data_IF_143856455644
#
_entry.id   IF_143856455644
#
_cell.length_a   1.000
_cell.length_b   1.000
_cell.length_c   1.000
_cell.angle_alpha   90.00
_cell.angle_beta   90.00
_cell.angle_gamma   90.00
#
_symmetry.space_group_name_H-M   'P 1'
#
loop_
_entity.id
_entity.type
_entity.pdbx_description
1 polymer ?
#
# COMPACT_ATOMS: atom_id res chain seq x y z
N UNK A 1 -6.34 7.38 12.83
CA UNK A 1 -6.59 7.62 11.72
C UNK A 1 -5.69 8.19 10.90
N UNK A 2 -6.01 7.63 9.53
CA UNK A 2 -4.96 7.67 8.19
C UNK A 2 -5.84 8.69 7.62
N UNK A 3 -5.71 9.99 6.55
CA UNK A 3 -5.93 10.69 5.68
C UNK A 3 -5.17 10.65 4.66
N UNK A 4 -5.92 10.68 3.37
CA UNK A 4 -5.62 10.31 2.12
C UNK A 4 -6.17 11.07 1.45
N UNK A 5 -5.41 11.46 0.30
CA UNK A 5 -5.92 12.62 -0.77
C UNK A 5 -5.39 12.63 -1.73
N UNK A 6 -5.97 12.71 -3.11
CA UNK A 6 -4.84 12.64 -4.77
C UNK A 6 -4.85 14.04 -5.00
N UNK A 7 -4.79 15.10 -4.19
CA UNK A 7 -4.08 16.59 -4.28
C UNK A 7 -2.88 16.22 -3.06
N UNK A 8 -1.85 16.54 -4.33
CA UNK A 8 -0.71 16.47 -3.25
C UNK A 8 -0.19 17.93 -2.38
N UNK A 9 -1.13 19.03 -2.78
CA UNK A 9 -0.98 20.26 -2.32
C UNK A 9 -1.94 20.42 -0.54
N UNK A 10 -3.13 19.39 -0.75
CA UNK A 10 -3.93 19.60 0.19
C UNK A 10 -3.53 18.22 1.16
N UNK A 11 -2.77 17.19 0.93
CA UNK A 11 -1.54 16.69 1.90
C UNK A 11 -0.42 17.24 2.58
N UNK A 12 0.15 17.98 1.77
CA UNK A 12 1.06 18.89 2.36
C UNK A 12 0.76 19.85 3.40
N UNK A 13 -0.30 20.56 2.89
CA UNK A 13 -1.04 21.42 3.89
C UNK A 13 -1.47 20.51 5.28
N UNK A 14 -2.03 19.32 4.93
CA UNK A 14 -2.66 18.67 6.41
C UNK A 14 -1.41 18.60 6.83
N UNK A 15 -0.30 17.95 6.60
CA UNK A 15 1.06 17.81 7.52
C UNK A 15 1.55 18.55 8.28
N UNK A 16 1.60 20.32 7.17
CA UNK A 16 1.86 20.97 8.05
C UNK A 16 1.06 20.86 9.81
N UNK A 17 -0.43 21.54 9.32
CA UNK A 17 -1.51 21.87 9.94
C UNK A 17 -1.78 20.28 11.19
N UNK A 18 -1.65 19.40 11.20
CA UNK A 18 -2.04 18.16 11.85
C UNK A 18 -0.61 17.36 11.75
N UNK A 19 0.72 17.67 11.98
CA UNK A 19 1.64 17.08 12.24
C UNK A 19 1.72 15.28 12.80
N UNK A 20 1.18 15.15 13.60
CA UNK A 20 0.72 13.99 14.48
C UNK A 20 -0.29 13.27 13.90
N UNK A 21 -0.91 13.36 12.90
CA UNK A 21 -1.85 12.60 12.45
C UNK A 21 -1.24 11.99 10.64
N UNK A 22 -1.13 10.37 10.81
CA UNK A 22 -0.54 9.63 9.75
C UNK A 22 -1.63 9.59 8.55
N UNK A 23 -0.60 10.28 7.47
CA UNK A 23 -1.20 10.56 6.07
C UNK A 23 -0.52 9.32 5.24
N UNK A 24 -1.90 8.85 4.16
CA UNK A 24 -1.31 7.88 2.89
C UNK A 24 -0.43 8.21 2.08
N UNK A 25 -0.11 7.98 0.86
CA UNK A 25 1.09 8.32 -0.59
C UNK A 25 0.19 9.19 -1.31
N UNK A 26 0.08 10.37 -1.60
CA UNK A 26 -0.46 10.94 -2.67
C UNK A 26 0.34 10.27 -3.93
N UNK A 27 -0.81 10.37 -5.20
CA UNK A 27 -0.31 9.65 -5.95
C UNK A 27 1.29 10.00 -6.91
N UNK A 28 1.83 11.41 -7.05
CA UNK A 28 3.09 11.43 -6.91
C UNK A 28 4.53 10.65 -5.99
N UNK A 29 3.85 10.67 -4.82
CA UNK A 29 4.62 10.02 -4.44
C UNK A 29 4.40 8.49 -3.98
N UNK A 30 3.48 8.21 -4.57
CA UNK A 30 3.67 6.65 -4.76
C UNK A 30 4.11 6.52 -6.16
N UNK A 31 4.37 6.99 -6.59
CA UNK A 31 5.00 6.80 -8.44
C UNK A 31 6.34 6.71 -7.95
N UNK A 32 6.97 7.89 -7.31
CA UNK A 32 8.42 7.99 -6.96
C UNK A 32 8.99 6.78 -6.01
N UNK A 33 8.08 6.12 -5.30
CA UNK A 33 8.31 5.18 -4.23
C UNK A 33 8.19 3.77 -5.24
N UNK A 34 7.20 3.64 -6.36
CA UNK A 34 7.42 2.69 -6.77
C UNK A 34 8.46 2.78 -7.83
N UNK A 35 9.07 4.01 -8.06
CA UNK A 35 10.07 3.79 -9.69
C UNK A 35 11.26 3.61 -8.13
N UNK A 36 11.63 3.83 -7.60
CA UNK A 36 12.78 3.57 -6.77
C UNK A 36 12.85 2.57 -6.08
N UNK A 37 11.71 1.40 -6.14
CA UNK A 37 11.77 0.18 -5.70
C UNK A 37 12.19 -0.80 -6.60
N UNK A 38 11.52 -0.42 -7.42
CA UNK A 38 12.09 -1.07 -8.96
C UNK A 38 13.29 -1.01 -9.48
N UNK A 39 14.11 -0.37 -9.00
CA UNK A 39 15.70 0.23 -8.88
C UNK A 39 16.50 -0.30 -8.11
N UNK A 40 15.74 -0.53 -7.00
CA UNK A 40 16.72 -1.11 -5.89
C UNK A 40 16.92 0.20 -5.07
N UNK A 41 16.59 1.51 -5.10
CA UNK A 41 17.10 2.62 -4.40
C UNK A 41 15.99 3.14 -3.61
N UNK A 42 14.69 2.30 -2.98
CA UNK A 42 14.04 2.87 -2.59
C UNK A 42 14.36 3.19 -0.77
N UNK A 43 15.86 2.76 -0.67
CA UNK A 43 16.20 2.98 1.19
C UNK A 43 16.73 4.71 0.72
N UNK A 44 16.74 5.38 -0.47
CA UNK A 44 17.39 6.76 -0.67
C UNK A 44 16.02 7.92 -0.64
N UNK A 45 14.64 7.16 -0.50
CA UNK A 45 13.63 7.75 -0.34
C UNK A 45 12.93 8.03 1.19
N UNK A 46 13.30 9.39 1.31
CA UNK A 46 12.60 10.47 2.56
C UNK A 46 11.00 10.25 2.61
N UNK A 47 10.25 9.04 3.49
CA UNK A 47 8.68 9.17 3.30
C UNK A 47 8.20 10.61 4.32
N UNK A 48 6.94 10.90 3.50
CA UNK A 48 6.64 12.23 4.26
C UNK A 48 5.20 11.18 4.62
N UNK A 49 5.18 10.09 3.88
CA UNK A 49 3.66 9.69 4.53
C UNK A 49 3.76 8.35 5.66
N UNK A 50 2.96 7.86 6.00
CA UNK A 50 2.93 6.46 6.41
C UNK A 50 2.59 5.04 5.90
N UNK A 51 1.65 5.56 5.35
CA UNK A 51 0.94 4.38 4.31
C UNK A 51 1.24 4.57 2.82
N UNK A 52 1.25 3.46 2.02
CA UNK A 52 1.16 3.31 0.82
C UNK A 52 -0.60 2.34 0.77
N UNK A 53 -1.75 3.45 0.03
CA UNK A 53 -2.65 2.40 -0.72
C UNK A 53 -2.74 2.85 -2.08
N UNK A 54 -2.35 1.36 -2.70
CA UNK A 54 -1.76 1.58 -4.25
C UNK A 54 -2.95 0.36 -4.83
N UNK A 55 -3.44 1.10 -5.79
CA UNK A 55 -3.90 -0.16 -7.00
C UNK A 55 -3.30 -1.40 -7.21
N UNK A 56 -3.44 -2.60 -7.19
CA UNK A 56 -2.46 -3.98 -7.38
C UNK A 56 -1.52 -3.78 -8.84
N UNK A 57 -2.25 -3.27 -10.22
CA UNK A 57 -1.89 -2.90 -11.36
C UNK A 57 -2.07 -1.75 -11.76
N UNK A 58 -1.26 -1.25 -12.38
CA UNK A 58 -1.63 -0.06 -13.07
C UNK A 58 -1.06 0.51 -14.48
N UNK A 59 -2.15 0.32 -15.26
CA UNK A 59 -1.28 0.52 -16.92
C UNK A 59 -0.86 -1.02 -17.51
N UNK A 60 -1.32 -1.56 -16.84
CA UNK A 60 -0.46 -2.98 -16.84
C UNK A 60 0.33 -3.40 -16.33
N UNK A 61 0.93 -2.42 -15.63
CA UNK A 61 2.19 -3.12 -14.66
C UNK A 61 1.96 -3.04 -12.99
N UNK A 62 2.22 -4.47 -12.71
CA UNK A 62 2.18 -4.98 -11.13
C UNK A 62 2.97 -4.18 -10.30
N UNK A 63 2.00 -3.45 -9.32
CA UNK A 63 2.42 -2.27 -8.77
C UNK A 63 2.92 -2.86 -7.30
N UNK A 64 2.14 -4.01 -7.21
CA UNK A 64 2.36 -4.48 -5.63
C UNK A 64 2.42 -5.73 -6.01
N UNK A 65 4.14 -5.87 -5.27
CA UNK A 65 5.08 -7.38 -5.56
C UNK A 65 4.91 -7.43 -3.87
N UNK A 66 5.80 -8.60 -4.03
CA UNK A 66 6.66 -8.87 -2.70
C UNK A 66 7.82 -8.05 -2.21
N UNK A 67 8.36 -8.07 -3.09
CA UNK A 67 9.40 -6.94 -3.49
C UNK A 67 9.29 -5.29 -3.28
N UNK A 68 8.30 -4.73 -3.32
CA UNK A 68 7.82 -3.45 -3.42
C UNK A 68 6.99 -3.53 -1.75
N UNK A 69 6.58 -4.43 -1.28
CA UNK A 69 5.55 -4.47 0.16
C UNK A 69 7.57 -4.46 1.02
N UNK A 70 8.00 -5.16 0.59
CA UNK A 70 9.13 -5.58 1.21
C UNK A 70 10.25 -4.35 1.28
N UNK A 71 10.41 -3.55 0.32
CA UNK A 71 10.90 -2.29 -0.01
C UNK A 71 9.77 -1.26 1.28
N UNK A 72 8.96 -1.48 1.11
CA UNK A 72 8.00 -0.29 2.00
C UNK A 72 8.13 -0.57 3.22
N UNK A 73 8.47 -1.97 3.76
CA UNK A 73 8.39 -1.99 5.35
C UNK A 73 9.59 -1.61 5.76
N UNK A 74 10.67 -1.72 5.22
CA UNK A 74 12.05 -1.88 5.27
C UNK A 74 12.02 0.18 5.81
N UNK A 75 11.04 0.76 5.42
CA UNK A 75 11.00 2.33 4.92
C UNK A 75 9.81 2.70 6.87
N UNK A 76 9.44 1.28 7.41
CA UNK A 76 8.35 1.38 8.30
C UNK A 76 6.95 2.27 7.05
N UNK A 77 6.70 1.82 6.29
CA UNK A 77 5.42 2.51 5.76
C UNK A 77 4.63 1.02 5.73
N UNK A 78 3.15 1.16 5.57
CA UNK A 78 2.11 0.12 5.43
C UNK A 78 1.82 -0.14 4.01
N UNK A 79 1.19 -0.89 3.66
CA UNK A 79 0.75 -0.83 2.07
C UNK A 79 -0.38 -1.84 1.98
N UNK A 80 -1.28 -1.04 1.65
CA UNK A 80 -2.66 -1.66 1.02
C UNK A 80 -3.15 -1.50 -0.10
N UNK A 81 -3.94 -2.44 -0.43
CA UNK A 81 -4.27 -2.67 -2.29
C UNK A 81 -5.60 -2.42 -2.15
N UNK A 82 -5.97 -1.48 -3.56
CA UNK A 82 -7.63 -1.48 -3.75
C UNK A 82 -8.14 -1.26 -4.88
N UNK A 83 -8.76 -2.02 -5.70
CA UNK A 83 -10.02 -2.42 -5.24
C UNK A 83 -9.77 -4.54 -5.22
N UNK A 84 -9.67 -5.18 -4.60
CA UNK A 84 -9.55 -6.36 -5.03
C UNK A 84 -10.39 -7.40 -4.77
N UNK A 85 -11.21 -7.85 -5.79
CA UNK A 85 -12.76 -9.09 -5.24
C UNK A 85 -12.07 -10.00 -5.86
N UNK A 86 -11.40 -10.47 -6.22
CA UNK A 86 -10.56 -11.93 -6.92
C UNK A 86 -10.27 -12.48 -6.09
N UNK A 87 -10.48 -13.63 -5.46
CA UNK A 87 -10.04 -14.61 -4.46
C UNK A 87 -8.42 -15.08 -4.87
N UNK A 88 -7.99 -15.16 -6.20
CA UNK A 88 -6.79 -15.52 -6.27
C UNK A 88 -5.38 -14.25 -5.92
N UNK A 89 -6.22 -13.20 -6.53
CA UNK A 89 -5.46 -11.66 -6.42
C UNK A 89 -5.32 -11.88 -4.73
N UNK A 90 -6.55 -11.84 -3.98
CA UNK A 90 -6.36 -11.64 -2.61
C UNK A 90 -4.85 -12.51 -1.85
N UNK A 91 -4.99 -14.27 -2.46
CA UNK A 91 -4.40 -14.75 -1.65
C UNK A 91 -2.69 -14.52 -1.93
N UNK A 92 -2.62 -14.24 -3.57
CA UNK A 92 -0.99 -13.41 -3.87
C UNK A 92 -0.60 -11.94 -2.81
N UNK A 93 -1.29 -11.50 -2.43
CA UNK A 93 -1.11 -10.28 -2.07
C UNK A 93 -1.26 -10.77 -0.45
N UNK A 94 -1.73 -11.35 0.05
CA UNK A 94 -1.57 -11.86 1.48
C UNK A 94 0.36 -12.62 1.41
N UNK A 95 0.54 -13.33 0.32
CA UNK A 95 1.56 -14.28 0.63
C UNK A 95 2.95 -12.97 0.35
N UNK A 96 2.45 -11.97 -0.58
CA UNK A 96 3.20 -10.65 -0.58
C UNK A 96 3.79 -10.10 0.39
N UNK A 97 2.80 -10.20 1.64
CA UNK A 97 3.11 -9.52 2.78
C UNK A 97 2.59 -8.02 2.76
N UNK A 98 1.40 -7.83 2.04
CA UNK A 98 0.68 -6.93 2.04
C UNK A 98 -0.26 -6.52 4.01
N UNK A 99 -0.28 -5.03 4.24
CA UNK A 99 -1.12 -5.19 5.65
C UNK A 99 -2.39 -4.89 5.13
N UNK A 100 -2.94 -4.83 4.37
CA UNK A 100 -4.24 -4.60 4.29
C UNK A 100 -5.04 -4.30 2.99
N UNK A 101 -6.43 -5.04 2.52
CA UNK A 101 -7.13 -5.04 1.39
C UNK A 101 -8.18 -4.77 1.19
N UNK A 102 -8.45 -3.53 0.36
CA UNK A 102 -9.91 -2.93 0.04
C UNK A 102 -10.83 -4.03 -0.93
N UNK A 103 -11.82 -4.53 -0.13
CA UNK A 103 -12.34 -5.19 -1.17
C UNK A 103 -13.83 -4.86 -0.94
N UNK A 104 -14.38 -5.00 -1.99
CA UNK A 104 -16.65 -5.20 -1.62
C UNK A 104 -16.68 -6.46 -1.35
N UNK A 105 -15.95 -7.44 -1.21
CA UNK A 105 -16.64 -8.59 -0.48
C UNK A 105 -15.53 -9.03 0.62
N UNK A 106 -15.53 -8.80 2.18
CA UNK A 106 -15.10 -8.85 3.07
C UNK A 106 -15.35 -9.96 3.82
N UNK A 107 -16.30 -10.70 3.45
CA UNK A 107 -16.68 -12.16 3.85
C UNK A 107 -15.83 -12.81 3.00
N UNK A 108 -15.61 -12.88 1.80
CA UNK A 108 -14.38 -13.57 1.29
C UNK A 108 -13.15 -13.53 1.59
N UNK A 109 -12.53 -12.62 1.66
CA UNK A 109 -11.54 -11.93 2.24
C UNK A 109 -11.62 -12.53 3.51
N UNK A 110 -12.50 -12.57 4.60
CA UNK A 110 -12.27 -12.83 6.16
C UNK A 110 -11.97 -14.32 5.84
N UNK A 111 -12.65 -15.46 5.18
CA UNK A 111 -12.55 -16.85 4.88
C UNK A 111 -10.61 -16.64 4.65
N UNK A 112 -10.44 -16.29 3.15
CA UNK A 112 -8.79 -16.32 3.56
C UNK A 112 -8.16 -15.68 4.11
N UNK A 113 -8.35 -15.06 5.05
CA UNK A 113 -7.41 -14.66 6.09
C UNK A 113 -7.46 -15.46 7.47
N UNK A 114 -8.18 -16.36 7.33
CA UNK A 114 -8.46 -17.45 8.57
C UNK A 114 -7.86 -18.61 7.73
N UNK A 115 -7.73 -19.23 6.61
CA UNK A 115 -7.21 -20.25 5.81
C UNK A 115 -5.87 -20.28 6.65
N UNK A 116 -5.40 -18.93 6.32
CA UNK A 116 -3.81 -18.68 6.16
C UNK A 116 -3.37 -18.66 7.67
N UNK A 117 -3.96 -18.15 8.75
CA UNK A 117 -4.08 -18.14 9.58
C UNK A 117 -3.76 -19.01 10.65
N UNK A 118 -4.53 -20.78 9.83
CA UNK A 118 -4.48 -21.82 10.15
C UNK A 118 -3.58 -22.56 9.73
N UNK A 119 -2.40 -22.03 9.15
CA UNK A 119 -1.12 -22.46 8.42
C UNK A 119 -1.79 -23.53 6.86
N UNK A 120 -2.82 -22.86 5.96
CA UNK A 120 -3.34 -23.96 5.16
C UNK A 120 -2.76 -23.12 3.76
#
# INVERSE_FOLDING_TARGET
VLVASVHAGVLERFRQVCPGVATSAGPSEALWFYLLSRAGLAFLYSPAMQALQVPVTFKGLAVVSRRFVAAAHARNLTVAAWTVNAEGTMRQLIAAGVDGIMTDYPDRLAGIIEETRDGR
#
